data_IF_082969459317
#
_entry.id   IF_082969459317
#
_cell.length_a   1.000
_cell.length_b   1.000
_cell.length_c   1.000
_cell.angle_alpha   90.00
_cell.angle_beta   90.00
_cell.angle_gamma   90.00
#
_symmetry.space_group_name_H-M   'P 1'
#
loop_
_entity.id
_entity.type
_entity.pdbx_description
1 polymer ?
#
# COMPACT_ATOMS: atom_id res chain seq x y z
N UNK A 1 66.84 -41.16 34.68
CA UNK A 1 65.21 -41.05 34.70
C UNK A 1 64.46 -39.65 34.91
N UNK A 2 65.42 -38.86 35.05
CA UNK A 2 64.35 -37.14 35.31
C UNK A 2 63.64 -36.83 34.19
N UNK A 3 64.29 -36.80 32.45
CA UNK A 3 64.29 -36.41 31.71
C UNK A 3 62.90 -36.84 31.11
N UNK A 4 62.13 -38.13 31.63
CA UNK A 4 60.97 -38.27 30.74
C UNK A 4 60.28 -37.75 31.43
N UNK A 5 60.26 -37.63 32.85
CA UNK A 5 59.18 -37.03 33.70
C UNK A 5 58.90 -35.72 33.59
N UNK A 6 59.58 -34.98 32.94
CA UNK A 6 59.78 -33.74 32.69
C UNK A 6 59.03 -33.49 31.38
N UNK A 7 59.03 -34.35 30.47
CA UNK A 7 57.95 -34.10 29.11
C UNK A 7 56.95 -34.71 28.66
N UNK A 8 56.60 -35.40 30.32
CA UNK A 8 55.49 -35.97 30.37
C UNK A 8 54.45 -34.71 30.50
N UNK A 9 54.97 -34.11 32.13
CA UNK A 9 54.12 -32.78 32.14
C UNK A 9 53.90 -31.75 31.21
N UNK A 10 54.84 -31.17 30.54
CA UNK A 10 55.13 -30.58 29.36
C UNK A 10 53.84 -30.92 28.48
N UNK A 11 53.92 -32.24 28.21
CA UNK A 11 52.67 -32.44 27.15
C UNK A 11 51.00 -32.57 27.97
N UNK A 12 51.11 -32.82 29.06
CA UNK A 12 49.70 -32.72 29.94
C UNK A 12 49.78 -31.32 29.83
N UNK A 13 50.33 -30.27 30.60
CA UNK A 13 49.79 -29.11 30.15
C UNK A 13 49.07 -28.54 28.95
N UNK A 14 50.00 -28.96 27.69
CA UNK A 14 49.56 -28.53 26.73
C UNK A 14 48.42 -29.05 26.11
N UNK A 15 48.30 -30.29 26.54
CA UNK A 15 47.04 -30.99 26.54
C UNK A 15 45.34 -30.26 27.09
N UNK A 16 46.03 -29.84 28.16
CA UNK A 16 45.20 -29.24 29.29
C UNK A 16 44.75 -27.89 28.62
N UNK A 17 45.53 -27.02 28.53
CA UNK A 17 45.42 -25.44 27.96
C UNK A 17 44.58 -25.77 26.40
N UNK A 18 44.98 -26.51 25.76
CA UNK A 18 44.33 -26.97 24.12
C UNK A 18 42.85 -27.35 24.45
N UNK A 19 42.08 -28.06 25.52
CA UNK A 19 40.88 -28.42 25.88
C UNK A 19 40.21 -27.23 26.46
N UNK A 20 41.28 -26.56 27.20
CA UNK A 20 40.63 -25.07 27.82
C UNK A 20 40.24 -24.21 26.35
N UNK A 21 40.85 -23.91 25.72
CA UNK A 21 40.85 -23.60 24.40
C UNK A 21 39.70 -23.56 23.65
N UNK A 22 39.47 -25.15 23.22
CA UNK A 22 38.52 -25.53 22.92
C UNK A 22 37.01 -25.46 23.34
N UNK A 23 37.10 -25.73 24.59
CA UNK A 23 35.82 -25.25 25.57
C UNK A 23 35.50 -23.58 25.46
N UNK A 24 36.43 -23.12 25.46
CA UNK A 24 35.93 -21.51 25.41
C UNK A 24 35.59 -20.99 23.97
N UNK A 25 36.36 -21.90 23.27
CA UNK A 25 35.59 -21.31 21.80
C UNK A 25 34.05 -22.15 21.30
N UNK A 26 33.84 -23.52 22.03
CA UNK A 26 32.27 -23.94 21.98
C UNK A 26 31.44 -22.59 22.54
N UNK A 27 32.00 -22.13 23.78
CA UNK A 27 30.80 -21.59 24.86
C UNK A 27 30.96 -20.30 23.88
N UNK A 28 31.76 -19.79 22.93
CA UNK A 28 31.54 -18.77 22.33
C UNK A 28 30.74 -18.95 20.88
N UNK A 29 30.59 -19.86 20.34
CA UNK A 29 29.47 -20.55 19.53
C UNK A 29 28.47 -20.57 19.90
N UNK A 30 28.15 -21.05 20.99
CA UNK A 30 26.98 -21.06 21.67
C UNK A 30 25.98 -20.07 22.05
N UNK A 31 26.80 -18.99 22.48
CA UNK A 31 25.93 -17.30 22.25
C UNK A 31 25.43 -16.24 21.26
N UNK A 32 25.31 -17.45 20.24
CA UNK A 32 24.78 -16.74 19.08
C UNK A 32 23.32 -16.92 19.38
N UNK A 33 22.22 -16.32 20.26
CA UNK A 33 21.06 -16.13 20.11
C UNK A 33 20.53 -15.09 19.82
N UNK A 34 20.05 -15.09 18.32
CA UNK A 34 19.39 -13.86 17.13
C UNK A 34 18.02 -13.78 18.27
N UNK A 35 18.16 -12.19 18.53
CA UNK A 35 17.16 -11.84 19.21
C UNK A 35 15.59 -11.97 18.54
N UNK A 36 14.45 -12.64 19.42
CA UNK A 36 13.68 -12.98 18.95
C UNK A 36 12.51 -11.27 18.27
N UNK A 37 13.01 -10.75 18.51
CA UNK A 37 12.30 -9.13 18.72
C UNK A 37 12.48 -8.67 17.05
N UNK A 38 13.24 -9.49 16.31
CA UNK A 38 13.53 -8.55 14.54
C UNK A 38 12.51 -9.51 13.98
N UNK A 39 11.72 -10.69 14.47
CA UNK A 39 10.87 -11.28 13.47
C UNK A 39 9.35 -11.29 13.78
N UNK A 40 8.88 -10.89 15.25
CA UNK A 40 7.86 -10.91 15.48
C UNK A 40 7.15 -9.86 15.23
N UNK A 41 5.84 -9.49 14.59
CA UNK A 41 4.98 -8.43 14.24
C UNK A 41 3.89 -8.45 15.40
N UNK A 42 3.53 -7.09 16.05
CA UNK A 42 2.80 -6.88 16.94
C UNK A 42 2.97 -7.30 18.15
N UNK A 43 4.02 -6.80 18.77
CA UNK A 43 4.57 -7.76 20.27
C UNK A 43 4.52 -6.95 21.31
N UNK A 44 3.58 -5.83 20.82
CA UNK A 44 2.78 -4.77 22.23
C UNK A 44 1.66 -5.23 22.47
N UNK A 45 0.91 -5.92 21.55
CA UNK A 45 -0.57 -6.05 21.37
C UNK A 45 -0.50 -7.53 22.25
N UNK A 46 -1.49 -7.37 23.48
CA UNK A 46 -2.00 -8.54 24.14
C UNK A 46 -3.68 -9.57 23.46
N UNK A 47 -3.06 -10.49 23.58
CA UNK A 47 -3.62 -11.51 23.09
C UNK A 47 -5.79 -11.18 24.29
N UNK A 48 -6.38 -10.63 23.35
CA UNK A 48 -7.47 -10.68 24.06
C UNK A 48 -8.18 -9.00 24.42
N UNK A 49 -7.40 -8.13 24.39
CA UNK A 49 -7.52 -6.75 24.41
C UNK A 49 -8.23 -6.16 23.03
N UNK A 50 -9.25 -5.11 23.30
CA UNK A 50 -9.58 -4.27 22.21
C UNK A 50 -8.86 -3.14 22.07
N UNK A 51 -8.15 -3.33 20.82
CA UNK A 51 -8.17 -1.81 20.13
C UNK A 51 -8.92 -1.28 19.95
N UNK A 52 -8.97 0.24 20.04
CA UNK A 52 -9.70 1.19 19.08
C UNK A 52 -9.19 1.07 17.57
N UNK A 53 -10.23 0.97 16.65
CA UNK A 53 -10.09 1.27 15.37
C UNK A 53 -10.12 2.54 15.44
N UNK A 54 -8.89 3.54 15.12
CA UNK A 54 -8.54 4.55 15.20
C UNK A 54 -9.79 4.95 13.59
N UNK A 55 -10.23 6.27 13.70
CA UNK A 55 -11.42 6.90 12.71
C UNK A 55 -10.98 6.13 11.60
N UNK A 56 -12.08 6.39 10.81
CA UNK A 56 -12.89 6.25 8.89
C UNK A 56 -12.22 7.15 8.59
N UNK A 57 -10.25 6.71 7.87
CA UNK A 57 -10.02 7.65 7.07
C UNK A 57 -10.22 7.41 5.31
N UNK A 58 -10.92 7.95 4.95
CA UNK A 58 -11.42 8.72 3.57
C UNK A 58 -9.76 8.74 2.64
N UNK A 59 -9.92 7.90 1.68
CA UNK A 59 -8.63 8.57 0.65
C UNK A 59 -9.00 10.09 0.19
N UNK A 60 -7.95 10.82 0.01
CA UNK A 60 -8.21 12.24 0.00
C UNK A 60 -7.13 12.27 -1.79
N UNK A 61 -8.36 12.95 -2.73
CA UNK A 61 -7.69 13.09 -4.09
C UNK A 61 -6.38 14.19 -4.23
N UNK A 62 -5.47 13.76 -4.82
CA UNK A 62 -4.01 14.50 -5.14
C UNK A 62 -4.03 14.69 -6.47
N UNK A 63 -3.31 15.86 -7.41
CA UNK A 63 -2.74 15.84 -8.38
C UNK A 63 -2.45 14.37 -8.59
N UNK A 64 -1.99 13.92 -10.03
CA UNK A 64 -1.80 13.23 -10.97
C UNK A 64 -2.44 11.76 -10.31
N UNK A 65 -3.58 11.77 -9.51
CA UNK A 65 -4.64 10.83 -9.41
C UNK A 65 -5.57 10.31 -10.79
N UNK A 66 -5.57 9.33 -10.90
CA UNK A 66 -6.48 8.91 -11.51
C UNK A 66 -7.83 7.89 -11.31
N UNK A 67 -8.95 8.74 -11.73
CA UNK A 67 -10.33 8.16 -10.93
C UNK A 67 -11.10 7.53 -11.85
N UNK A 68 -11.60 6.38 -11.73
CA UNK A 68 -12.74 5.91 -12.38
C UNK A 68 -14.07 6.69 -11.86
N UNK A 69 -14.80 7.52 -12.32
CA UNK A 69 -16.20 7.66 -12.15
C UNK A 69 -17.32 6.92 -12.81
N UNK A 70 -18.02 6.37 -12.44
CA UNK A 70 -19.24 5.77 -13.25
C UNK A 70 -20.76 6.50 -12.63
N UNK A 71 -21.44 6.52 -13.28
CA UNK A 71 -22.99 7.28 -13.33
C UNK A 71 -23.78 6.29 -13.80
N UNK A 72 -24.44 5.85 -12.89
CA UNK A 72 -25.81 4.65 -12.84
C UNK A 72 -27.19 5.53 -12.50
N UNK A 73 -28.07 4.91 -13.77
CA UNK A 73 -29.59 5.20 -13.28
C UNK A 73 -30.44 4.52 -13.57
N UNK A 74 -31.68 4.68 -13.06
CA UNK A 74 -32.65 3.97 -13.17
C UNK A 74 -33.44 3.78 -14.87
N UNK A 75 -32.86 4.48 -15.30
CA UNK A 75 -33.03 4.94 -16.79
C UNK A 75 -31.57 4.94 -17.47
N UNK A 76 -30.71 4.00 -17.76
CA UNK A 76 -29.59 3.84 -18.64
C UNK A 76 -29.07 4.68 -19.42
N UNK A 77 -29.84 5.35 -20.90
CA UNK A 77 -29.58 6.19 -21.23
C UNK A 77 -29.40 6.89 -21.08
N UNK A 78 -30.16 7.89 -19.90
CA UNK A 78 -29.95 9.25 -19.53
C UNK A 78 -28.00 9.43 -18.35
N UNK A 79 -27.83 8.29 -18.41
CA UNK A 79 -26.43 7.73 -17.90
C UNK A 79 -24.89 7.63 -18.49
N UNK A 80 -25.48 7.37 -19.94
CA UNK A 80 -24.30 7.21 -20.66
C UNK A 80 -23.84 8.79 -21.31
N UNK A 81 -24.32 9.80 -20.99
CA UNK A 81 -23.01 10.45 -21.48
C UNK A 81 -21.87 11.13 -20.44
N UNK A 82 -22.22 10.79 -19.51
CA UNK A 82 -21.42 10.98 -17.92
C UNK A 82 -20.36 9.97 -18.32
N UNK A 83 -21.10 8.64 -19.11
CA UNK A 83 -19.65 7.49 -18.60
C UNK A 83 -18.31 7.94 -20.11
N UNK A 84 -18.48 8.45 -20.72
CA UNK A 84 -17.83 8.76 -22.34
C UNK A 84 -16.64 8.16 -22.16
N UNK A 85 -15.91 8.87 -20.90
CA UNK A 85 -14.02 8.74 -20.85
C UNK A 85 -13.95 7.07 -19.72
N UNK A 86 -14.82 6.37 -19.56
CA UNK A 86 -14.54 4.60 -18.92
C UNK A 86 -14.58 3.58 -20.15
N UNK A 87 -14.65 4.39 -21.50
CA UNK A 87 -14.91 3.42 -22.54
C UNK A 87 -15.46 3.86 -23.76
N UNK A 88 -14.96 3.97 -24.71
CA UNK A 88 -15.94 4.11 -25.84
C UNK A 88 -17.66 3.73 -25.67
N UNK A 89 -18.39 4.35 -25.30
CA UNK A 89 -19.76 4.05 -24.92
C UNK A 89 -20.53 4.43 -26.39
N UNK A 90 -20.20 3.83 -27.59
CA UNK A 90 -21.44 3.82 -28.78
C UNK A 90 -23.07 3.54 -28.51
N UNK A 91 -23.75 3.95 -28.83
CA UNK A 91 -25.15 4.28 -28.95
C UNK A 91 -24.89 3.79 -30.68
N UNK A 92 -25.75 2.82 -31.12
CA UNK A 92 -25.30 2.40 -32.23
C UNK A 92 -27.27 2.49 -32.88
N UNK A 93 -27.39 2.91 -34.65
CA UNK A 93 -28.19 3.26 -34.76
C UNK A 93 -29.56 2.77 -34.12
N UNK A 94 -29.50 1.44 -33.65
CA UNK A 94 -31.04 0.64 -32.87
C UNK A 94 -30.62 1.17 -31.54
N UNK A 95 -30.14 2.03 -30.74
CA UNK A 95 -30.39 2.06 -29.85
C UNK A 95 -29.63 1.36 -28.59
N UNK A 96 -28.70 0.28 -29.30
CA UNK A 96 -27.95 -0.60 -28.33
C UNK A 96 -26.77 0.11 -27.71
N UNK A 97 -26.13 0.01 -26.31
CA UNK A 97 -25.29 0.59 -25.73
C UNK A 97 -24.17 -0.91 -25.93
N UNK A 98 -23.13 -0.12 -26.99
CA UNK A 98 -21.88 -1.27 -27.16
C UNK A 98 -20.96 -0.49 -26.70
N UNK A 99 -20.32 -1.20 -25.36
CA UNK A 99 -19.04 -0.75 -25.13
C UNK A 99 -18.09 -1.70 -25.68
N UNK A 100 -17.45 -0.71 -26.53
CA UNK A 100 -16.56 -1.65 -27.57
C UNK A 100 -15.09 -1.00 -26.74
N UNK A 101 -13.94 -1.79 -25.77
CA UNK A 101 -13.00 -1.71 -25.56
C UNK A 101 -11.91 -1.49 -26.71
N UNK A 102 -12.25 -0.84 -27.24
CA UNK A 102 -11.09 0.12 -28.60
C UNK A 102 -9.88 1.00 -28.31
N UNK A 103 -8.75 0.40 -28.21
CA UNK A 103 -7.19 1.63 -28.51
C UNK A 103 -7.33 2.32 -26.78
N UNK A 104 -6.17 2.04 -26.39
CA UNK A 104 -4.94 2.74 -25.66
C UNK A 104 -5.09 4.01 -25.08
N UNK A 105 -6.73 4.25 -24.88
CA UNK A 105 -7.22 5.18 -24.25
C UNK A 105 -7.20 5.14 -22.73
N UNK A 106 -5.94 5.75 -21.94
CA UNK A 106 -6.09 5.63 -20.07
C UNK A 106 -7.65 5.72 -20.15
N UNK A 107 -7.98 4.76 -19.09
CA UNK A 107 -9.42 4.67 -18.57
C UNK A 107 -9.28 5.87 -17.24
N UNK A 108 -10.28 6.40 -17.20
CA UNK A 108 -10.85 7.15 -15.98
C UNK A 108 -10.47 8.89 -16.17
N UNK A 109 -10.83 9.59 -15.54
CA UNK A 109 -10.30 10.80 -14.98
C UNK A 109 -8.73 11.47 -14.69
N UNK A 110 -7.55 11.73 -15.23
CA UNK A 110 -6.45 12.01 -14.23
C UNK A 110 -6.91 13.79 -13.77
N UNK A 111 -6.73 13.66 -12.64
CA UNK A 111 -6.42 15.03 -11.38
C UNK A 111 -5.06 16.06 -12.20
N UNK A 112 -5.36 17.10 -12.81
CA UNK A 112 -4.30 17.99 -12.83
C UNK A 112 -3.79 18.44 -12.36
N UNK A 113 -2.68 19.63 -12.85
CA UNK A 113 -1.55 20.06 -11.77
C UNK A 113 -2.72 21.11 -11.13
N UNK A 114 -3.80 21.72 -11.85
CA UNK A 114 -4.52 22.85 -11.08
C UNK A 114 -5.53 21.94 -9.84
N UNK A 115 -5.32 20.97 -9.88
CA UNK A 115 -6.40 20.18 -9.11
C UNK A 115 -7.98 19.75 -9.56
N UNK A 116 -7.89 20.38 -10.79
CA UNK A 116 -9.34 20.07 -11.50
C UNK A 116 -9.37 18.25 -12.56
N UNK A 117 -10.27 17.96 -13.00
CA UNK A 117 -11.01 17.05 -14.28
C UNK A 117 -11.81 17.49 -14.92
N UNK A 118 -11.79 17.25 -15.77
CA UNK A 118 -12.83 17.47 -17.25
C UNK A 118 -13.94 16.43 -16.81
N UNK A 119 -15.00 16.89 -16.65
CA UNK A 119 -15.59 15.40 -16.52
C UNK A 119 -17.01 16.08 -17.41
N UNK A 120 -17.87 15.13 -17.96
CA UNK A 120 -18.76 15.09 -19.48
C UNK A 120 -19.87 15.82 -18.86
N UNK A 121 -20.23 16.89 -19.81
CA UNK A 121 -21.58 17.72 -19.52
C UNK A 121 -21.31 18.52 -18.15
N UNK A 122 -21.26 18.18 -17.21
CA UNK A 122 -20.77 19.28 -15.50
C UNK A 122 -19.26 20.19 -16.32
N UNK A 123 -18.71 19.91 -16.94
CA UNK A 123 -17.17 20.57 -17.39
C UNK A 123 -15.98 20.38 -16.63
N UNK A 124 -15.14 21.40 -15.98
CA UNK A 124 -14.06 21.43 -15.05
C UNK A 124 -14.41 21.62 -13.68
N UNK A 125 -14.31 20.45 -13.18
CA UNK A 125 -14.50 20.35 -11.62
C UNK A 125 -13.16 20.27 -10.91
N UNK A 126 -12.82 20.79 -9.70
CA UNK A 126 -12.09 20.91 -8.51
C UNK A 126 -12.27 20.03 -7.95
N UNK A 127 -11.17 19.19 -8.22
CA UNK A 127 -11.25 17.72 -6.87
C UNK A 127 -9.79 17.59 -5.92
N UNK A 128 -9.15 18.47 -5.80
CA UNK A 128 -7.82 18.47 -5.37
C UNK A 128 -8.11 18.35 -4.09
N UNK A 129 -8.28 17.82 -3.03
CA UNK A 129 -8.40 17.79 -1.48
C UNK A 129 -9.30 17.49 -0.74
N UNK A 130 -10.37 17.18 -2.13
CA UNK A 130 -12.02 16.36 -1.65
C UNK A 130 -11.89 14.80 -1.14
N UNK A 131 -12.37 14.42 -0.56
CA UNK A 131 -12.52 12.74 -0.15
C UNK A 131 -13.67 12.22 -1.53
N UNK A 132 -13.54 10.88 -1.61
CA UNK A 132 -14.41 9.98 -2.66
C UNK A 132 -15.53 10.28 -2.07
N UNK A 133 -15.95 10.45 -1.16
CA UNK A 133 -17.68 10.72 -0.75
C UNK A 133 -18.08 12.76 -0.65
N UNK A 134 -16.83 13.72 -0.68
CA UNK A 134 -17.28 14.51 -0.96
C UNK A 134 -17.21 14.83 -2.45
N UNK A 135 -16.54 14.05 -3.35
CA UNK A 135 -16.77 14.05 -4.88
C UNK A 135 -18.17 13.52 -5.42
N UNK A 136 -18.30 12.43 -4.87
CA UNK A 136 -19.22 11.67 -4.59
C UNK A 136 -20.86 12.42 -5.07
N UNK A 137 -20.76 12.94 -3.39
CA UNK A 137 -22.22 14.24 -3.37
C UNK A 137 -22.18 15.37 -4.49
N UNK A 138 -20.65 15.68 -4.56
CA UNK A 138 -20.68 17.35 -5.31
C UNK A 138 -21.28 16.82 -6.99
N UNK A 139 -20.79 15.56 -7.85
CA UNK A 139 -21.37 15.11 -9.17
C UNK A 139 -22.92 14.64 -8.59
N UNK A 140 -23.34 14.08 -7.88
CA UNK A 140 -24.54 13.82 -7.88
C UNK A 140 -25.33 14.89 -7.60
N UNK A 141 -24.79 15.89 -6.65
CA UNK A 141 -25.55 17.11 -7.06
C UNK A 141 -25.98 17.85 -8.21
N UNK A 142 -24.67 18.78 -8.47
CA UNK A 142 -24.69 18.81 -9.95
C UNK A 142 -25.65 18.04 -11.36
N UNK A 143 -25.48 16.88 -10.88
CA UNK A 143 -26.35 15.86 -11.61
C UNK A 143 -28.04 16.17 -11.68
N UNK A 144 -28.42 15.91 -10.36
CA UNK A 144 -29.41 16.58 -10.17
C UNK A 144 -30.37 17.72 -9.82
N UNK A 145 -29.01 19.08 -9.93
CA UNK A 145 -29.55 20.14 -10.12
C UNK A 145 -29.41 20.70 -11.24
N UNK A 146 -28.80 20.50 -12.36
CA UNK A 146 -28.63 20.41 -13.76
C UNK A 146 -29.89 19.90 -14.61
N UNK A 147 -30.47 18.54 -13.69
CA UNK A 147 -31.94 18.05 -14.01
C UNK A 147 -31.86 17.22 -15.20
N UNK A 148 -30.29 16.32 -15.34
CA UNK A 148 -30.09 15.62 -16.13
C UNK A 148 -30.79 14.16 -15.47
N UNK A 149 -30.29 13.87 -14.45
CA UNK A 149 -30.90 12.65 -13.88
C UNK A 149 -31.50 12.64 -12.49
N UNK A 150 -32.91 12.31 -11.78
CA UNK A 150 -33.52 12.85 -10.93
C UNK A 150 -32.69 12.14 -9.72
N UNK A 151 -32.47 10.69 -10.15
CA UNK A 151 -31.70 10.15 -8.70
C UNK A 151 -30.17 9.22 -9.61
N UNK A 152 -29.24 10.00 -9.56
CA UNK A 152 -28.03 9.21 -9.64
C UNK A 152 -27.36 8.25 -9.16
N UNK A 153 -27.02 7.25 -9.41
CA UNK A 153 -25.63 6.71 -8.21
C UNK A 153 -24.66 6.77 -9.21
N UNK A 154 -23.55 7.29 -8.18
CA UNK A 154 -22.27 8.07 -8.73
C UNK A 154 -21.22 7.04 -7.79
N UNK A 155 -20.46 6.22 -8.19
CA UNK A 155 -19.12 5.29 -7.85
C UNK A 155 -17.94 5.41 -8.21
N UNK A 156 -17.05 6.11 -7.51
CA UNK A 156 -15.28 6.46 -7.80
C UNK A 156 -14.71 6.02 -7.37
N UNK A 157 -13.83 5.11 -8.00
CA UNK A 157 -12.46 4.37 -7.44
C UNK A 157 -11.31 4.85 -7.97
N UNK A 158 -10.04 4.70 -6.85
CA UNK A 158 -9.04 5.00 -7.73
C UNK A 158 -8.26 3.78 -8.63
N UNK A 159 -7.76 4.34 -10.21
CA UNK A 159 -7.32 3.38 -11.05
C UNK A 159 -5.27 3.41 -10.58
N UNK A 160 -5.14 4.22 -10.28
CA UNK A 160 -3.07 4.60 -10.12
C UNK A 160 -3.30 4.46 -8.87
N UNK A 161 -4.05 3.74 -7.49
CA UNK A 161 -3.09 3.39 -6.30
C UNK A 161 -1.90 2.56 -6.09
N UNK A 162 -1.01 3.11 -5.62
CA UNK A 162 0.17 2.10 -5.14
C UNK A 162 1.23 2.52 -4.27
N UNK A 163 2.03 2.09 -4.13
CA UNK A 163 2.69 2.10 -2.62
C UNK A 163 4.59 1.34 -3.29
N UNK A 164 5.06 1.94 -2.72
CA UNK A 164 6.52 1.76 -3.06
C UNK A 164 7.14 0.84 -2.03
N UNK A 165 7.66 -0.25 -1.75
CA UNK A 165 9.06 -1.31 -0.52
C UNK A 165 10.38 -1.02 -1.25
N UNK A 166 11.13 -0.31 -0.24
CA UNK A 166 12.26 -0.50 -0.59
C UNK A 166 13.04 -1.04 0.56
N UNK A 167 14.13 -1.33 0.52
CA UNK A 167 14.76 -1.97 1.59
C UNK A 167 15.00 -3.50 1.93
N UNK A 168 15.09 -3.55 3.13
CA UNK A 168 15.31 -5.02 3.30
C UNK A 168 13.95 -6.17 3.04
N UNK A 169 13.13 -6.02 1.95
CA UNK A 169 11.97 -6.52 2.20
C UNK A 169 12.38 -8.23 0.97
N UNK A 170 11.29 -9.12 1.26
CA UNK A 170 11.42 -10.14 0.00
C UNK A 170 11.48 -9.52 -1.13
N UNK A 171 10.50 -8.52 -1.74
CA UNK A 171 10.69 -7.88 -3.09
C UNK A 171 10.50 -6.57 -2.81
N UNK A 172 11.32 -6.13 -3.48
CA UNK A 172 11.22 -4.17 -3.90
C UNK A 172 10.96 -4.16 -5.26
N UNK A 173 9.79 -2.66 -5.06
CA UNK A 173 9.85 -2.25 -6.33
C UNK A 173 8.10 -1.21 -6.24
N UNK A 174 7.18 -1.05 -7.07
CA UNK A 174 6.22 -0.40 -6.93
C UNK A 174 4.87 -1.38 -7.19
N UNK A 175 3.93 -1.26 -6.22
CA UNK A 175 2.84 -2.51 -6.62
C UNK A 175 1.64 -1.60 -6.61
N UNK A 176 0.80 -1.90 -7.02
CA UNK A 176 -0.68 -1.47 -7.37
C UNK A 176 -1.18 -2.20 -6.43
N UNK A 177 -2.38 -1.49 -5.92
CA UNK A 177 -3.65 -1.79 -4.90
C UNK A 177 -4.70 -1.21 -5.81
N UNK A 178 -5.65 -2.39 -5.61
CA UNK A 178 -7.28 -2.66 -5.67
C UNK A 178 -7.89 -1.85 -4.93
N UNK A 179 -8.24 -0.77 -4.88
CA UNK A 179 -9.19 -0.05 -3.95
C UNK A 179 -8.27 1.39 -3.71
N UNK A 180 -9.20 2.04 -2.34
CA UNK A 180 -8.44 3.56 -2.30
C UNK A 180 -7.85 3.64 -1.27
N UNK A 181 -7.22 1.69 0.04
CA UNK A 181 -6.38 1.85 0.86
C UNK A 181 -5.76 0.71 0.74
N UNK A 182 -4.66 0.51 1.92
CA UNK A 182 -3.52 -0.69 1.88
C UNK A 182 -3.12 -0.08 3.75
N UNK A 183 -3.27 -1.66 4.55
CA UNK A 183 -3.01 -1.46 5.70
C UNK A 183 -0.98 -1.80 5.80
N UNK A 184 -0.49 -1.52 6.81
CA UNK A 184 0.93 -1.88 6.49
C UNK A 184 1.54 -3.15 6.32
N UNK A 185 0.28 -4.12 7.23
CA UNK A 185 0.70 -5.52 7.03
C UNK A 185 0.80 -6.05 6.03
N UNK A 186 -1.00 -5.27 5.53
CA UNK A 186 -0.68 -6.20 3.92
C UNK A 186 0.35 -5.07 2.95
N UNK A 187 0.80 -3.82 3.12
CA UNK A 187 1.98 -3.62 1.91
C UNK A 187 3.12 -4.54 2.28
N UNK A 188 3.75 -4.76 3.84
CA UNK A 188 4.63 -5.80 3.89
C UNK A 188 4.61 -7.46 3.15
N UNK A 189 3.49 -8.04 3.73
CA UNK A 189 3.07 -9.08 3.12
C UNK A 189 2.68 -9.10 1.29
N UNK A 190 2.68 -8.35 0.96
CA UNK A 190 2.22 -7.62 -0.84
C UNK A 190 3.93 -8.42 -1.32
N UNK A 191 4.72 -7.49 -0.56
CA UNK A 191 6.41 -7.28 -0.38
C UNK A 191 7.06 -8.79 -0.46
N UNK A 192 6.37 -9.81 0.10
CA UNK A 192 7.13 -10.83 0.36
C UNK A 192 7.82 -10.95 2.04
N UNK A 193 7.19 -10.00 2.58
CA UNK A 193 7.96 -10.27 4.04
C UNK A 193 8.84 -9.26 4.68
N UNK A 194 9.51 -8.92 5.40
CA UNK A 194 10.81 -8.45 5.93
C UNK A 194 11.90 -9.67 5.54
N UNK A 195 12.70 -9.31 4.74
CA UNK A 195 13.63 -10.40 4.78
C UNK A 195 14.74 -10.75 5.88
N UNK A 196 15.45 -11.56 5.94
CA UNK A 196 16.28 -11.94 7.49
C UNK A 196 17.36 -10.86 7.62
N UNK A 197 17.73 -9.91 7.29
CA UNK A 197 18.34 -9.08 6.89
C UNK A 197 17.40 -7.96 7.61
N UNK A 198 16.18 -7.57 7.35
CA UNK A 198 15.66 -6.72 7.76
C UNK A 198 15.56 -6.75 9.06
N UNK A 199 14.75 -5.72 9.51
CA UNK A 199 14.09 -5.80 11.12
C UNK A 199 12.59 -4.94 11.24
N UNK A 200 12.00 -6.08 11.94
CA UNK A 200 10.31 -5.73 11.89
C UNK A 200 9.76 -4.45 12.83
N UNK A 201 10.97 -4.35 13.70
CA UNK A 201 10.81 -3.72 14.38
C UNK A 201 11.23 -1.87 13.94
N UNK A 202 11.33 -1.53 13.04
CA UNK A 202 12.38 -0.67 12.10
C UNK A 202 11.80 -0.12 10.79
N UNK A 203 10.18 -0.26 10.82
CA UNK A 203 9.82 0.33 9.31
C UNK A 203 9.71 1.61 9.39
N UNK A 204 9.78 2.17 8.28
CA UNK A 204 9.76 3.43 8.33
C UNK A 204 8.51 3.80 7.05
N UNK A 205 7.63 4.29 7.37
CA UNK A 205 6.59 4.35 6.52
C UNK A 205 6.72 6.19 6.14
N UNK A 206 6.59 6.41 4.86
CA UNK A 206 6.57 8.03 4.16
C UNK A 206 5.30 7.95 3.85
N UNK A 207 4.63 8.98 3.93
CA UNK A 207 3.29 9.00 3.40
C UNK A 207 3.16 11.04 2.96
N UNK A 208 2.75 11.45 1.72
CA UNK A 208 2.29 12.76 1.54
C UNK A 208 1.04 12.93 2.11
N UNK A 209 1.28 14.00 3.31
CA UNK A 209 -0.42 14.34 3.64
C UNK A 209 -0.14 15.68 4.07
N UNK A 210 -1.22 17.02 3.57
CA UNK A 210 -1.57 18.21 3.46
C UNK A 210 0.08 19.24 2.89
N UNK A 211 0.33 18.59 1.57
CA UNK A 211 1.42 19.25 1.12
C UNK A 211 2.87 18.80 1.94
N UNK A 212 2.65 18.22 2.51
CA UNK A 212 4.62 17.74 3.54
C UNK A 212 4.75 16.33 3.89
N UNK A 213 5.60 15.90 3.51
CA UNK A 213 6.14 14.17 3.55
C UNK A 213 6.25 14.55 5.22
N UNK A 214 5.50 12.74 5.46
CA UNK A 214 5.58 12.44 6.62
C UNK A 214 6.78 11.13 7.26
N UNK A 215 7.12 10.99 7.88
CA UNK A 215 7.84 10.10 8.18
C UNK A 215 7.25 9.49 9.41
N UNK A 216 7.08 8.37 9.49
CA UNK A 216 6.73 7.40 10.55
C UNK A 216 7.80 6.43 10.34
N UNK A 217 8.35 6.17 11.89
CA UNK A 217 8.94 4.11 12.15
C UNK A 217 7.93 3.98 13.24
N UNK A 218 7.91 2.45 13.03
CA UNK A 218 7.21 1.69 13.46
C UNK A 218 8.11 0.97 14.85
#
# INVERSE_FOLDING_TARGET
MAIIYRNIDKNLIKMKEKNLLLCLMAILLLSSCASRKKFVYLQDMEMGEKYPLTAKHEAVIHRDDRLSITVSSKQPELAVPFNANNGDVRVNANGEITATASGSREKGYRVDVDGNINFPILGELHVEGMTVSQLTEMIKTRIIDGNYIKNPLVSIEFLNFKYTVLGAAGSTGTFSVNGDRITLLEAIANAGDVSTRGRVDNVAVIRESGGELQVRCT
#
